data_IF_204558993445
#
_entry.id   IF_204558993445
#
_cell.length_a   1.000
_cell.length_b   1.000
_cell.length_c   1.000
_cell.angle_alpha   90.00
_cell.angle_beta   90.00
_cell.angle_gamma   90.00
#
_symmetry.space_group_name_H-M   'P 1'
#
loop_
_entity.id
_entity.type
_entity.pdbx_description
1 polymer ?
#
# COMPACT_ATOMS: atom_id res chain seq x y z
N UNK A 1 -0.62 7.08 -25.74
CA UNK A 1 -1.08 6.84 -24.01
C UNK A 1 1.03 6.01 -23.68
N UNK A 2 1.05 6.50 -22.79
CA UNK A 2 2.55 5.64 -22.32
C UNK A 2 1.84 4.58 -21.47
N UNK A 3 2.05 3.48 -22.14
CA UNK A 3 2.13 2.06 -21.94
C UNK A 3 2.90 1.83 -20.08
N UNK A 4 2.58 2.67 -19.21
CA UNK A 4 2.95 2.25 -17.82
C UNK A 4 3.15 0.87 -17.28
N UNK A 5 2.45 0.41 -17.78
CA UNK A 5 2.40 -1.35 -17.21
C UNK A 5 3.77 -1.86 -18.17
N UNK A 6 3.98 -1.95 -19.40
CA UNK A 6 4.92 -2.64 -20.20
C UNK A 6 6.77 -1.56 -19.58
N UNK A 7 6.50 -0.27 -19.40
CA UNK A 7 7.29 0.57 -18.61
C UNK A 7 7.55 0.01 -17.20
N UNK A 8 7.10 -0.26 -16.52
CA UNK A 8 7.32 -0.46 -15.19
C UNK A 8 7.51 -2.05 -15.14
N UNK A 9 7.57 -3.18 -15.64
CA UNK A 9 7.49 -4.62 -15.99
C UNK A 9 8.51 -4.96 -16.62
N UNK A 10 8.90 -3.81 -17.52
CA UNK A 10 10.39 -3.57 -18.30
C UNK A 10 11.43 -2.91 -16.90
N UNK A 11 11.35 -2.15 -16.36
CA UNK A 11 12.00 -1.39 -15.95
C UNK A 11 12.56 -2.78 -14.83
N UNK A 12 11.35 -3.54 -14.09
CA UNK A 12 11.40 -4.73 -13.21
C UNK A 12 12.23 -5.79 -13.73
N UNK A 13 12.58 -6.43 -14.79
CA UNK A 13 13.04 -7.13 -15.43
C UNK A 13 14.66 -7.25 -15.75
N UNK A 14 14.72 -5.34 -15.87
CA UNK A 14 15.92 -4.96 -16.05
C UNK A 14 16.79 -4.58 -14.88
N UNK A 15 15.83 -4.99 -13.38
CA UNK A 15 16.51 -4.77 -12.05
C UNK A 15 16.78 -3.26 -11.92
N UNK A 16 15.91 -2.35 -12.73
CA UNK A 16 16.15 -0.35 -13.21
C UNK A 16 14.95 0.04 -11.77
N UNK A 17 14.23 -0.68 -11.49
CA UNK A 17 13.24 -0.23 -10.88
C UNK A 17 13.90 1.25 -9.83
N UNK A 18 13.39 2.52 -9.74
CA UNK A 18 13.86 3.41 -8.13
C UNK A 18 13.46 2.88 -7.31
N UNK A 19 13.99 3.30 -6.41
CA UNK A 19 13.86 2.96 -4.84
C UNK A 19 12.56 3.05 -4.38
N UNK A 20 11.50 4.03 -5.07
CA UNK A 20 10.07 3.76 -4.85
C UNK A 20 9.35 4.08 -5.84
N UNK A 21 8.23 3.22 -6.38
CA UNK A 21 7.16 3.09 -7.68
C UNK A 21 6.22 3.07 -7.06
N UNK A 22 5.52 3.80 -7.63
CA UNK A 22 4.21 3.79 -7.42
C UNK A 22 3.27 3.45 -8.98
N UNK A 23 2.58 2.29 -8.83
CA UNK A 23 2.00 1.20 -9.52
C UNK A 23 0.52 1.50 -9.39
N UNK A 24 -0.05 1.78 -10.96
CA UNK A 24 -1.59 2.08 -10.42
C UNK A 24 -1.83 0.84 -11.75
N UNK A 25 -2.56 -0.11 -12.38
CA UNK A 25 -3.11 -1.02 -13.30
C UNK A 25 -3.63 0.19 -13.96
N UNK A 26 -3.71 -1.00 -15.19
CA UNK A 26 -4.96 -0.48 -16.44
C UNK A 26 -6.53 -0.71 -15.94
N UNK A 27 -6.74 0.42 -16.47
CA UNK A 27 -8.53 0.72 -16.13
C UNK A 27 -9.04 -0.57 -15.90
N UNK A 28 -9.01 -1.02 -16.68
CA UNK A 28 -10.23 -2.60 -16.80
C UNK A 28 -9.57 -3.72 -16.32
N UNK A 29 -8.07 -3.15 -15.81
CA UNK A 29 -7.23 -4.01 -14.18
C UNK A 29 -7.21 -3.92 -12.82
N UNK A 30 -8.04 -2.69 -12.65
CA UNK A 30 -8.07 -1.92 -11.33
C UNK A 30 -8.77 -2.22 -10.38
N UNK A 31 -10.08 -3.39 -10.75
CA UNK A 31 -10.94 -4.08 -9.60
C UNK A 31 -12.22 -2.96 -9.53
N UNK A 32 -11.67 -1.73 -10.31
CA UNK A 32 -13.37 -0.59 -9.68
C UNK A 32 -14.54 -1.07 -10.57
N UNK A 33 -15.35 -1.30 -9.24
CA UNK A 33 -17.26 -1.55 -9.67
C UNK A 33 -17.65 -0.42 -10.64
N UNK A 34 -18.32 -1.23 -11.31
CA UNK A 34 -19.25 -0.78 -12.22
C UNK A 34 -18.66 -0.67 -13.61
N UNK A 35 -16.74 -1.28 -13.90
CA UNK A 35 -16.51 -1.37 -15.41
C UNK A 35 -15.13 -2.36 -15.49
N UNK A 36 -14.84 -2.40 -14.14
CA UNK A 36 -13.69 -3.69 -13.67
C UNK A 36 -14.10 -4.72 -13.20
N UNK A 37 -13.52 -6.05 -13.13
CA UNK A 37 -13.75 -7.53 -12.52
C UNK A 37 -12.69 -7.34 -11.42
N UNK A 38 -13.36 -7.93 -10.44
CA UNK A 38 -12.26 -8.64 -8.72
C UNK A 38 -11.38 -9.79 -9.47
N UNK A 39 -12.07 -10.57 -10.52
CA UNK A 39 -10.89 -11.82 -10.80
C UNK A 39 -9.71 -11.32 -11.88
N UNK A 40 -10.31 -10.43 -12.48
CA UNK A 40 -9.32 -9.97 -13.63
C UNK A 40 -8.28 -9.06 -12.74
N UNK A 41 -8.44 -8.42 -12.43
CA UNK A 41 -7.80 -7.63 -11.23
C UNK A 41 -6.62 -8.47 -10.42
N UNK A 42 -7.09 -9.75 -10.11
CA UNK A 42 -6.55 -10.35 -8.88
C UNK A 42 -5.48 -11.16 -9.74
N UNK A 43 -5.78 -11.50 -10.73
CA UNK A 43 -5.24 -12.27 -11.91
C UNK A 43 -3.87 -11.97 -12.24
N UNK A 44 -4.00 -10.14 -12.57
CA UNK A 44 -3.51 -9.10 -12.89
C UNK A 44 -2.41 -8.54 -11.69
N UNK A 45 -2.72 -8.81 -10.30
CA UNK A 45 -2.00 -8.27 -9.39
C UNK A 45 -0.98 -9.48 -8.90
N UNK A 46 -1.30 -10.66 -9.24
CA UNK A 46 -0.36 -12.53 -8.79
C UNK A 46 0.49 -12.12 -10.27
N UNK A 47 0.51 -12.15 -11.80
CA UNK A 47 1.11 -11.55 -12.65
C UNK A 47 2.02 -10.57 -12.50
N UNK A 48 2.08 -9.51 -12.13
CA UNK A 48 2.92 -8.46 -11.66
C UNK A 48 3.64 -8.69 -10.49
N UNK A 49 3.46 -9.59 -9.33
CA UNK A 49 4.00 -10.21 -7.73
C UNK A 49 5.24 -11.01 -8.71
N UNK A 50 4.55 -11.67 -8.88
CA UNK A 50 5.12 -13.05 -10.17
C UNK A 50 6.98 -12.42 -10.68
N UNK A 51 6.11 -11.34 -11.58
CA UNK A 51 6.73 -10.63 -12.26
C UNK A 51 8.41 -10.56 -11.32
N UNK A 52 7.59 -9.41 -10.29
CA UNK A 52 8.51 -8.62 -9.50
C UNK A 52 9.55 -9.72 -8.26
N UNK A 53 8.98 -10.99 -7.94
CA UNK A 53 9.76 -11.61 -7.36
C UNK A 53 11.38 -12.53 -8.45
N UNK A 54 10.55 -12.76 -9.49
CA UNK A 54 11.57 -13.05 -10.40
C UNK A 54 12.54 -11.89 -10.77
N UNK A 55 12.46 -10.30 -10.66
CA UNK A 55 13.37 -9.17 -10.57
C UNK A 55 15.00 -9.52 -9.91
N UNK A 56 16.00 -9.17 -10.38
CA UNK A 56 16.97 -8.90 -9.74
C UNK A 56 17.07 -8.27 -8.04
N UNK A 57 16.00 -7.24 -8.12
CA UNK A 57 16.17 -6.25 -7.23
C UNK A 57 15.25 -7.01 -6.08
N UNK A 58 14.39 -8.68 -6.07
CA UNK A 58 13.34 -9.12 -4.76
C UNK A 58 13.99 -8.81 -3.59
N UNK A 59 14.73 -9.23 -3.39
CA UNK A 59 15.99 -10.20 -2.52
C UNK A 59 15.72 -8.60 -1.18
N UNK A 60 15.29 -7.47 -2.11
CA UNK A 60 15.59 -6.24 -0.88
C UNK A 60 14.21 -5.23 -1.11
N UNK A 61 12.89 -6.16 -1.97
CA UNK A 61 11.76 -5.50 -2.16
C UNK A 61 10.56 -5.42 -1.35
N UNK A 62 10.11 -4.32 -0.94
CA UNK A 62 8.91 -4.69 0.03
C UNK A 62 7.69 -4.30 -1.54
N UNK A 63 6.89 -5.15 -1.53
CA UNK A 63 5.01 -4.40 -2.17
C UNK A 63 4.09 -4.40 -1.17
N UNK A 64 3.37 -3.47 -1.35
CA UNK A 64 2.47 -2.84 -0.62
C UNK A 64 1.04 -2.96 -1.99
N UNK A 65 0.12 -3.92 -1.75
CA UNK A 65 -0.88 -3.87 -2.69
C UNK A 65 -2.38 -3.34 -1.69
N UNK A 66 -2.73 -2.36 -2.46
CA UNK A 66 -3.47 -1.23 -1.49
C UNK A 66 -4.46 -0.92 -2.71
N UNK A 67 -5.75 -0.53 -1.77
CA UNK A 67 -6.82 0.24 -2.25
C UNK A 67 -7.06 1.79 -2.42
N UNK A 68 -7.58 2.67 -3.01
CA UNK A 68 -7.60 4.04 -2.72
C UNK A 68 -8.83 4.43 -2.03
N UNK A 69 -9.94 3.63 -1.96
CA UNK A 69 -11.61 3.39 -1.62
C UNK A 69 -11.86 1.98 -1.04
N UNK A 70 -13.17 1.84 -0.87
CA UNK A 70 -13.73 0.40 -0.71
C UNK A 70 -15.06 0.27 -0.98
N UNK A 71 -15.04 1.14 -2.75
CA UNK A 71 -16.16 0.93 -3.82
C UNK A 71 -17.41 1.34 -3.15
N UNK A 72 -17.54 2.05 -1.67
CA UNK A 72 -19.01 2.28 -1.46
C UNK A 72 -19.67 0.84 -0.98
N UNK A 73 -19.10 -0.26 -0.36
CA UNK A 73 -19.25 -1.64 0.26
C UNK A 73 -19.42 -1.28 1.13
N UNK A 74 -19.82 -2.37 1.74
CA UNK A 74 -20.17 -2.60 3.18
C UNK A 74 -18.75 -3.12 4.20
N UNK A 75 -18.80 -2.27 5.11
CA UNK A 75 -17.57 -3.09 6.20
C UNK A 75 -18.12 -2.30 7.53
N UNK A 76 -18.08 -3.60 8.54
CA UNK A 76 -18.70 -3.63 9.77
C UNK A 76 -17.64 -2.59 10.77
N UNK A 77 -16.45 -2.52 10.49
CA UNK A 77 -15.90 -1.59 11.15
C UNK A 77 -15.98 -0.23 11.10
N UNK A 78 -16.15 0.02 12.29
CA UNK A 78 -16.29 1.66 12.65
C UNK A 78 -15.29 2.93 12.37
N UNK A 79 -15.54 3.70 11.76
CA UNK A 79 -14.67 5.00 11.07
C UNK A 79 -13.79 5.67 11.97
N UNK A 80 -12.73 5.55 12.58
CA UNK A 80 -11.89 5.88 13.31
C UNK A 80 -12.17 7.60 13.54
N UNK A 81 -12.61 8.25 14.19
CA UNK A 81 -12.22 9.59 14.16
C UNK A 81 -11.06 10.70 14.27
N UNK A 82 -10.54 10.55 13.29
CA UNK A 82 -9.44 12.26 12.63
C UNK A 82 -9.61 13.07 12.34
N UNK A 83 -8.70 13.47 11.56
CA UNK A 83 -9.45 14.73 10.95
C UNK A 83 -10.51 15.14 9.57
N UNK A 84 -10.80 16.11 9.18
CA UNK A 84 -11.63 15.90 7.98
C UNK A 84 -11.57 15.30 6.79
N UNK A 85 -10.55 14.55 6.73
CA UNK A 85 -10.10 13.80 5.77
C UNK A 85 -10.44 12.32 5.92
N UNK A 86 -9.90 12.14 7.15
CA UNK A 86 -10.25 10.78 7.74
C UNK A 86 -9.39 10.54 8.81
N UNK A 87 -9.13 9.02 9.57
CA UNK A 87 -9.18 7.65 8.32
C UNK A 87 -10.92 7.90 7.79
N UNK A 88 -10.92 7.35 6.53
CA UNK A 88 -12.31 6.27 5.66
C UNK A 88 -12.23 5.06 6.84
N UNK A 89 -13.41 4.72 5.26
CA UNK A 89 -13.63 3.08 5.71
C UNK A 89 -12.46 2.71 5.69
N UNK A 90 -12.40 1.08 5.92
CA UNK A 90 -11.38 0.21 6.07
C UNK A 90 -11.51 -0.27 4.31
N UNK A 91 -10.22 -0.52 4.19
CA UNK A 91 -9.55 -1.22 2.63
C UNK A 91 -8.79 -1.97 3.06
N UNK A 92 -8.66 -3.29 2.04
CA UNK A 92 -7.59 -4.08 2.26
C UNK A 92 -6.23 -3.59 1.99
N UNK A 93 -5.42 -4.66 2.76
CA UNK A 93 -3.46 -3.90 2.34
C UNK A 93 -3.33 -5.15 2.87
N UNK A 94 -2.20 -5.64 1.57
CA UNK A 94 -1.14 -6.84 1.60
C UNK A 94 0.48 -6.19 1.40
N UNK A 95 1.06 -7.30 2.89
CA UNK A 95 2.68 -6.57 2.01
C UNK A 95 3.50 -8.03 2.01
N UNK A 96 3.90 -8.07 1.12
CA UNK A 96 4.40 -9.10 -0.01
C UNK A 96 5.89 -8.87 -0.06
N UNK A 97 6.66 -9.41 0.66
CA UNK A 97 8.60 -8.75 0.57
C UNK A 97 9.02 -9.81 1.15
N UNK A 98 10.35 -10.20 1.22
CA UNK A 98 11.55 -11.65 2.07
C UNK A 98 11.17 -11.36 3.33
N UNK A 99 10.94 -9.71 3.88
CA UNK A 99 11.25 -8.94 4.81
C UNK A 99 9.81 -9.49 5.49
N UNK A 100 8.16 -9.60 4.66
CA UNK A 100 7.43 -9.96 5.36
C UNK A 100 7.08 -10.60 6.61
N UNK A 101 6.22 -10.70 7.33
CA UNK A 101 6.27 -12.03 8.51
C UNK A 101 4.37 -12.92 8.06
N UNK A 102 5.16 -14.33 7.27
CA UNK A 102 4.37 -15.05 6.80
C UNK A 102 3.33 -16.12 7.79
N UNK A 103 1.98 -15.92 6.80
CA UNK A 103 1.20 -16.05 7.26
C UNK A 103 0.27 -14.98 8.33
N UNK A 104 0.36 -14.07 8.49
CA UNK A 104 0.71 -12.78 9.58
C UNK A 104 -0.07 -11.85 9.31
N UNK A 105 -1.41 -11.47 10.29
CA UNK A 105 -2.30 -10.58 9.89
C UNK A 105 -2.00 -9.86 11.57
N UNK A 106 -1.74 -8.71 10.59
CA UNK A 106 -1.33 -6.93 11.18
C UNK A 106 -2.57 -6.35 11.30
N UNK A 107 -2.68 -5.82 13.33
CA UNK A 107 -4.11 -5.65 13.48
C UNK A 107 -3.43 -3.99 13.80
N UNK A 108 -2.13 -3.80 13.79
CA UNK A 108 -1.38 -2.31 14.06
C UNK A 108 -2.47 -1.52 13.53
N UNK A 109 -3.52 -0.17 13.71
CA UNK A 109 -3.70 0.93 12.82
C UNK A 109 -3.39 1.58 11.89
N UNK A 110 -4.12 1.33 10.59
CA UNK A 110 -3.00 2.07 9.26
C UNK A 110 -4.13 2.65 8.53
N UNK A 111 -3.56 3.61 7.39
CA UNK A 111 -4.57 4.27 6.29
C UNK A 111 -3.32 4.61 5.48
N UNK A 112 -4.06 5.12 4.33
CA UNK A 112 -2.83 5.64 2.95
C UNK A 112 -1.99 6.07 3.64
N UNK A 113 -1.50 7.11 4.30
CA UNK A 113 -1.19 7.80 5.08
C UNK A 113 0.29 7.16 5.60
N UNK A 114 0.28 5.58 6.08
CA UNK A 114 1.16 4.75 6.38
C UNK A 114 2.23 4.19 5.51
N UNK A 115 2.02 4.42 3.88
CA UNK A 115 3.33 4.32 3.52
C UNK A 115 3.95 5.39 2.86
N UNK A 116 3.36 6.50 3.43
CA UNK A 116 4.33 7.83 3.27
C UNK A 116 4.65 7.92 4.76
N UNK A 117 4.40 7.21 5.72
CA UNK A 117 5.01 7.09 7.25
C UNK A 117 6.30 6.19 6.88
N UNK A 118 5.97 4.78 5.87
CA UNK A 118 7.35 4.20 6.26
C UNK A 118 8.46 4.60 5.30
N UNK A 119 7.64 5.35 4.24
CA UNK A 119 9.08 6.10 3.47
C UNK A 119 9.39 7.06 4.00
N UNK A 120 9.28 8.18 4.91
CA UNK A 120 10.32 8.74 5.88
C UNK A 120 10.76 8.36 6.70
N UNK A 121 10.60 7.25 7.23
CA UNK A 121 11.33 6.25 8.27
C UNK A 121 12.16 5.71 7.61
N UNK A 122 12.50 5.22 6.49
CA UNK A 122 12.98 4.53 5.69
C UNK A 122 14.17 4.91 5.02
N UNK A 123 14.16 5.93 4.87
CA UNK A 123 14.96 6.98 4.01
C UNK A 123 15.32 8.36 5.15
N UNK A 124 15.15 8.42 6.37
CA UNK A 124 15.63 9.23 7.75
C UNK A 124 15.12 10.38 7.13
N UNK A 125 14.15 10.46 6.34
CA UNK A 125 13.14 12.12 5.78
C UNK A 125 12.37 13.04 7.09
N UNK A 126 12.31 13.71 7.15
CA UNK A 126 11.32 14.22 8.36
C UNK A 126 10.08 13.93 8.20
N UNK A 127 9.08 13.88 8.64
CA UNK A 127 7.64 13.53 8.44
C UNK A 127 7.15 14.58 8.07
N UNK A 128 6.03 14.71 6.97
CA UNK A 128 5.30 15.58 5.87
C UNK A 128 4.34 15.92 6.86
N UNK A 129 3.73 17.54 6.66
CA UNK A 129 3.68 17.80 8.26
C UNK A 129 2.07 17.46 8.13
N UNK A 130 1.79 17.25 6.67
CA UNK A 130 0.20 16.65 6.68
C UNK A 130 0.03 15.13 7.19
N UNK A 131 0.94 14.22 7.22
CA UNK A 131 0.95 12.68 8.50
C UNK A 131 1.43 13.40 9.84
N UNK A 132 1.83 14.25 10.39
CA UNK A 132 1.61 14.78 11.97
C UNK A 132 0.55 15.43 12.22
N UNK A 133 0.15 16.34 11.38
CA UNK A 133 -1.33 16.89 11.28
C UNK A 133 -2.37 15.75 11.77
N UNK A 134 -2.82 14.72 11.17
CA UNK A 134 -3.50 13.76 10.81
C UNK A 134 -3.32 12.63 12.52
N UNK A 135 -1.87 12.67 12.82
CA UNK A 135 -1.80 11.62 14.44
C UNK A 135 -2.15 12.74 15.50
N UNK A 136 -2.25 13.92 14.98
CA UNK A 136 -2.51 15.09 15.91
C UNK A 136 -3.93 14.80 16.18
N UNK A 137 -4.82 14.69 15.11
CA UNK A 137 -6.10 14.58 15.21
C UNK A 137 -6.53 13.56 15.89
N UNK A 138 -6.84 12.39 15.20
CA UNK A 138 -6.31 10.49 15.68
C UNK A 138 -6.27 10.98 17.26
N UNK A 139 -5.66 11.55 17.80
CA UNK A 139 -5.07 11.43 19.05
C UNK A 139 -5.76 12.61 19.88
N UNK A 140 -5.74 13.70 19.36
CA UNK A 140 -7.33 14.55 20.07
C UNK A 140 -8.44 14.14 20.06
N UNK A 141 -9.17 12.75 19.61
CA UNK A 141 -10.06 12.10 19.19
C UNK A 141 -9.94 10.84 20.19
N UNK A 142 -9.14 10.43 20.93
CA UNK A 142 -8.97 9.73 21.62
C UNK A 142 -8.35 8.39 20.87
N UNK A 143 -7.77 8.27 19.71
CA UNK A 143 -7.16 7.71 18.94
C UNK A 143 -5.64 7.44 19.61
N UNK A 144 -5.29 6.21 18.31
CA UNK A 144 -3.45 6.67 18.63
C UNK A 144 -2.93 6.94 16.93
N UNK A 145 -1.51 7.54 17.29
CA UNK A 145 -1.17 7.72 15.71
C UNK A 145 -0.94 6.31 14.32
N UNK A 146 -1.01 6.48 13.61
CA UNK A 146 -1.18 5.54 12.72
C UNK A 146 0.32 4.86 12.69
N UNK A 147 0.80 3.53 12.46
CA UNK A 147 1.53 2.83 12.19
C UNK A 147 2.02 2.96 10.52
N UNK A 148 3.25 2.10 10.29
CA UNK A 148 4.18 2.13 9.61
C UNK A 148 4.51 1.30 8.82
N UNK A 149 3.88 0.20 8.87
CA UNK A 149 4.07 -0.97 8.40
C UNK A 149 5.40 -1.80 9.14
N UNK A 150 5.75 -1.46 9.58
CA UNK A 150 6.93 -1.95 10.72
C UNK A 150 6.71 -3.08 11.52
N UNK A 151 5.64 -3.48 11.97
CA UNK A 151 5.49 -4.13 12.96
C UNK A 151 4.91 -5.82 11.82
N UNK A 152 4.71 -5.30 10.46
CA UNK A 152 4.56 -6.91 9.95
C UNK A 152 5.71 -7.13 9.40
N UNK A 153 6.82 -6.42 9.22
CA UNK A 153 7.98 -6.67 8.52
C UNK A 153 9.05 -7.49 9.81
N UNK A 154 10.50 -8.22 9.55
CA UNK A 154 11.44 -8.33 10.30
C UNK A 154 12.21 -8.77 9.28
N UNK A 155 13.41 -7.77 9.98
CA UNK A 155 14.97 -7.46 9.22
C UNK A 155 15.82 -8.32 10.00
N UNK A 156 16.69 -9.24 9.29
CA UNK A 156 17.33 -10.20 9.98
C UNK A 156 18.84 -9.47 9.91
#
# INVERSE_FOLDING_TARGET
>A
MKDFDQDFLGAAAAGTLPQVAFYKPQGNLNQHAGYASVADGDAHIASVIAKLQQSPQWKNMLVVVTYDENGGFYDHAAVPKGDRWGPGTRIPAMLISPFAKKGYVDHTQYDTASILRFLTRRFGLQPLPGVTARDVALVRNGGKPMGDFTSALTFN
#
